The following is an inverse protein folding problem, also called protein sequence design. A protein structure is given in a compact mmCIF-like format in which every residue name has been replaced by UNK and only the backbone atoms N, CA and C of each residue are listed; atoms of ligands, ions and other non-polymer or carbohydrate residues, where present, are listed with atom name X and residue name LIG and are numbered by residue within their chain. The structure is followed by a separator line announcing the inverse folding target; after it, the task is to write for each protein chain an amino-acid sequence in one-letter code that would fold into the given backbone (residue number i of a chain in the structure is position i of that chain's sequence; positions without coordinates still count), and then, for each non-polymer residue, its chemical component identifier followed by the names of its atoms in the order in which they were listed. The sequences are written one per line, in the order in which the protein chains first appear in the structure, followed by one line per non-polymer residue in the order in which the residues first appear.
data_IF_977977480026
#
_entry.id   IF_977977480026
#
_cell.length_a   1.000
_cell.length_b   1.000
_cell.length_c   1.000
_cell.angle_alpha   90.00
_cell.angle_beta   90.00
_cell.angle_gamma   90.00
#
_symmetry.space_group_name_H-M   'P 1'
#
loop_
_entity.id
_entity.type
_entity.pdbx_description
1 polymer ?
#
# COMPACT_ATOMS: atom_id res chain seq x y z
N UNK A 1 25.79 -3.54 -7.21
CA UNK A 1 25.17 -2.65 -6.92
C UNK A 1 23.71 -2.37 -7.22
N UNK A 2 22.60 -2.39 -6.72
CA UNK A 2 22.36 -2.17 -4.97
C UNK A 2 21.28 -3.27 -4.63
N UNK A 3 21.72 -3.80 -3.26
CA UNK A 3 21.16 -4.68 -2.47
C UNK A 3 20.81 -3.53 -1.12
N UNK A 4 20.61 -2.76 -1.50
CA UNK A 4 19.57 -1.54 -0.42
C UNK A 4 18.18 -1.63 -0.72
N UNK A 5 17.24 -1.77 -0.33
CA UNK A 5 16.47 -1.43 1.03
C UNK A 5 15.29 -2.73 1.10
N UNK A 6 15.94 -3.74 1.19
CA UNK A 6 14.52 -4.84 1.37
C UNK A 6 14.20 -5.37 3.23
N UNK A 7 13.63 -4.36 4.25
CA UNK A 7 13.86 -4.73 5.36
C UNK A 7 12.58 -5.83 5.53
N UNK A 8 11.97 -5.91 4.81
CA UNK A 8 10.87 -7.11 4.76
C UNK A 8 10.96 -7.94 4.08
N UNK A 9 12.05 -9.06 4.62
CA UNK A 9 11.46 -10.39 3.75
C UNK A 9 10.37 -11.28 4.74
N UNK A 10 8.94 -10.48 3.86
CA UNK A 10 8.06 -11.37 4.40
C UNK A 10 7.94 -13.03 3.39
N UNK A 11 9.01 -13.50 3.48
CA UNK A 11 8.91 -14.93 2.60
C UNK A 11 7.92 -16.08 3.36
N UNK A 12 6.79 -16.21 3.48
CA UNK A 12 5.53 -17.46 4.28
C UNK A 12 6.34 -18.73 4.11
N UNK A 13 5.73 -19.52 4.98
CA UNK A 13 5.45 -21.09 4.59
C UNK A 13 4.50 -21.47 3.77
N UNK A 14 4.24 -22.14 3.07
CA UNK A 14 3.33 -22.89 1.96
C UNK A 14 2.04 -22.34 1.67
N UNK A 15 1.52 -22.34 2.71
CA UNK A 15 0.03 -21.78 2.90
C UNK A 15 0.35 -20.06 2.97
N UNK A 16 0.84 -19.55 3.15
CA UNK A 16 0.85 -18.10 3.22
C UNK A 16 1.97 -17.87 1.94
N UNK A 17 2.91 -18.66 1.07
CA UNK A 17 2.77 -18.16 -0.27
C UNK A 17 1.97 -18.42 -1.65
N UNK A 18 0.73 -19.34 -1.48
CA UNK A 18 0.02 -19.02 -1.68
C UNK A 18 -1.03 -17.68 -1.90
N UNK A 19 -1.19 -17.36 -0.44
CA UNK A 19 -1.75 -16.06 -0.65
C UNK A 19 -1.56 -14.81 -0.71
N UNK A 20 0.03 -14.86 -0.55
CA UNK A 20 1.27 -13.83 -0.84
C UNK A 20 1.07 -13.85 -3.08
N UNK A 21 1.10 -15.05 -3.50
CA UNK A 21 1.06 -14.97 -4.84
C UNK A 21 -0.40 -14.11 -5.71
N UNK A 22 -1.36 -14.94 -4.97
CA UNK A 22 -2.79 -14.24 -4.98
C UNK A 22 -3.27 -12.90 -4.68
N UNK A 23 -2.28 -12.16 -3.87
CA UNK A 23 -2.33 -10.96 -3.41
C UNK A 23 -1.50 -10.33 -4.55
N UNK A 24 -0.91 -10.94 -4.95
CA UNK A 24 0.45 -10.16 -5.98
C UNK A 24 -0.38 -9.91 -7.47
N UNK A 25 -0.96 -11.09 -8.04
CA UNK A 25 -2.00 -10.80 -8.78
C UNK A 25 -3.11 -10.32 -8.82
N UNK A 26 -4.13 -9.95 -7.79
CA UNK A 26 -5.19 -8.90 -7.37
C UNK A 26 -4.13 -7.39 -7.28
N UNK A 27 -3.32 -7.08 -6.94
CA UNK A 27 -2.41 -5.86 -6.98
C UNK A 27 -2.34 -5.38 -8.78
N UNK A 28 -1.90 -6.86 -9.28
CA UNK A 28 -1.38 -6.41 -10.93
C UNK A 28 -2.72 -6.32 -11.62
N UNK A 29 -3.63 -6.20 -11.23
CA UNK A 29 -5.02 -6.23 -11.57
C UNK A 29 -5.92 -4.66 -11.38
N UNK A 30 -5.52 -4.48 -10.08
CA UNK A 30 -5.96 -3.41 -9.26
C UNK A 30 -5.01 -2.07 -9.41
N UNK A 31 -3.94 -2.23 -9.42
CA UNK A 31 -2.89 -0.85 -9.06
C UNK A 31 -1.84 -1.12 -10.21
N UNK A 32 -1.85 -1.31 -11.18
CA UNK A 32 -1.24 -0.96 -12.34
C UNK A 32 -0.91 0.75 -12.63
N UNK A 33 -0.43 1.15 -12.96
CA UNK A 33 -0.12 2.16 -13.51
C UNK A 33 0.97 2.54 -14.41
N UNK A 34 1.67 3.71 -15.38
CA UNK A 34 2.42 3.99 -16.19
C UNK A 34 4.07 3.54 -15.72
N UNK A 35 3.76 3.08 -14.62
CA UNK A 35 5.53 2.90 -13.91
C UNK A 35 5.98 1.18 -13.87
N UNK A 36 4.86 0.54 -14.46
CA UNK A 36 4.84 -1.05 -14.41
C UNK A 36 3.72 -1.73 -13.72
N UNK A 37 3.97 -3.07 -13.51
CA UNK A 37 2.87 -3.34 -12.73
C UNK A 37 2.49 -3.45 -11.68
N UNK A 38 1.30 -3.61 -11.18
CA UNK A 38 0.42 -3.31 -9.70
C UNK A 38 1.39 -3.62 -8.40
N UNK A 39 1.81 -4.87 -8.50
CA UNK A 39 2.85 -5.06 -7.81
C UNK A 39 4.24 -4.39 -7.07
N UNK A 40 4.85 -3.35 -7.85
CA UNK A 40 5.62 -2.56 -7.85
C UNK A 40 5.01 -1.23 -6.87
N UNK A 41 3.84 -0.56 -7.33
CA UNK A 41 3.31 -0.05 -7.10
C UNK A 41 3.37 0.24 -5.13
N UNK A 42 3.27 1.46 -4.47
CA UNK A 42 3.05 1.59 -2.75
C UNK A 42 1.64 0.85 -2.83
N UNK A 43 0.86 1.44 -3.46
CA UNK A 43 -0.86 0.68 -3.40
C UNK A 43 -0.72 -1.02 -3.61
N UNK A 44 0.32 -1.47 -4.02
CA UNK A 44 0.51 -2.98 -4.39
C UNK A 44 0.92 -3.61 -3.17
N UNK A 45 2.02 -3.12 -2.64
CA UNK A 45 3.12 -2.88 -1.55
C UNK A 45 2.31 -3.17 -0.56
N UNK A 46 1.10 -2.51 -0.07
CA UNK A 46 0.27 -2.56 1.05
C UNK A 46 -0.40 -3.24 1.34
N UNK A 47 -1.15 -3.36 0.17
CA UNK A 47 -1.82 -4.40 -0.17
C UNK A 47 -1.59 -5.95 -0.07
N UNK A 48 -0.03 -6.17 -0.62
CA UNK A 48 0.16 -7.59 -0.63
C UNK A 48 0.72 -7.51 0.97
N UNK A 49 1.05 -6.75 1.63
CA UNK A 49 1.11 -6.90 3.00
C UNK A 49 0.24 -6.44 3.76
N UNK A 50 -0.33 -6.47 4.27
CA UNK A 50 -1.38 -5.81 5.26
C UNK A 50 -3.19 -6.45 4.42
N UNK A 51 -2.60 -6.79 3.65
CA UNK A 51 -4.23 -6.89 2.95
C UNK A 51 -5.30 -5.78 2.39
N UNK A 52 -6.94 -6.32 2.21
CA UNK A 52 -8.13 -5.49 1.96
C UNK A 52 -7.85 -4.65 2.93
N UNK A 53 -7.78 -3.32 2.60
CA UNK A 53 -8.53 -1.98 3.42
C UNK A 53 -9.79 -2.62 3.94
N UNK A 54 -10.00 -2.15 4.88
CA UNK A 54 -11.63 -2.57 5.82
C UNK A 54 -12.37 -1.22 4.91
N UNK A 55 -11.77 0.21 4.41
CA UNK A 55 -12.61 1.16 3.85
C UNK A 55 -11.70 2.24 2.53
N UNK A 56 -11.61 1.81 1.30
CA UNK A 56 -11.36 3.00 0.47
C UNK A 56 -12.59 4.09 0.36
N UNK A 57 -11.76 5.39 0.56
CA UNK A 57 -12.53 6.86 -0.07
C UNK A 57 -11.64 7.51 -0.88
N UNK A 58 -12.09 7.84 -1.81
CA UNK A 58 -11.15 8.71 -2.69
C UNK A 58 -11.94 10.21 -2.07
N UNK A 59 -11.07 11.25 -1.72
CA UNK A 59 -11.18 12.19 -1.29
C UNK A 59 -10.92 13.26 -2.56
N UNK A 60 -10.88 13.00 -3.92
CA UNK A 60 -10.56 14.05 -4.88
C UNK A 60 -11.54 15.37 -5.31
N UNK A 61 -12.82 14.65 -4.65
CA UNK A 61 -14.06 15.83 -4.79
C UNK A 61 -14.19 16.50 -3.00
N UNK A 62 -13.61 16.58 -2.69
CA UNK A 62 -13.88 16.27 -1.10
C UNK A 62 -13.95 18.15 -0.56
N UNK A 63 -13.53 19.19 -1.30
CA UNK A 63 -13.09 20.06 -1.21
C UNK A 63 -12.03 20.85 -0.75
N UNK A 64 -11.00 19.62 -0.11
CA UNK A 64 -9.63 20.21 0.25
C UNK A 64 -8.74 20.12 -1.11
N UNK A 65 -9.61 20.51 -2.04
CA UNK A 65 -8.78 20.52 -3.76
C UNK A 65 -8.66 21.35 -3.87
N UNK A 66 -7.56 22.45 -3.38
CA UNK A 66 -7.65 24.19 -4.13
C UNK A 66 -6.80 23.87 -5.38
N UNK A 67 -6.42 22.74 -5.87
CA UNK A 67 -5.41 22.52 -6.41
C UNK A 67 -5.27 21.02 -7.35
N UNK A 68 -6.42 20.57 -7.38
CA UNK A 68 -6.43 19.22 -8.23
C UNK A 68 -5.66 17.85 -7.97
N UNK A 69 -5.36 18.19 -6.81
CA UNK A 69 -4.85 16.66 -5.98
C UNK A 69 -5.84 15.61 -5.86
N UNK A 70 -5.36 14.83 -6.12
CA UNK A 70 -6.20 13.05 -5.94
C UNK A 70 -5.45 12.55 -5.01
N UNK A 71 -6.39 12.50 -4.05
CA UNK A 71 -6.11 11.84 -2.81
C UNK A 71 -7.09 10.52 -2.29
N UNK A 72 -6.01 9.46 -1.91
CA UNK A 72 -6.83 8.20 -2.09
C UNK A 72 -6.83 8.11 -0.68
N UNK A 73 -8.11 7.21 0.40
CA UNK A 73 -7.87 7.38 1.63
C UNK A 73 -7.88 5.13 2.27
N UNK A 74 -6.84 4.70 2.81
CA UNK A 74 -7.19 3.63 3.33
C UNK A 74 -7.23 2.99 4.83
N UNK A 75 -8.52 2.65 4.98
CA UNK A 75 -8.37 2.51 6.90
C UNK A 75 -8.51 0.98 7.27
N UNK A 76 -7.67 0.61 7.49
CA UNK A 76 -7.52 -0.74 8.58
C UNK A 76 -7.78 -0.40 9.67
N UNK A 77 -8.71 -0.49 10.52
CA UNK A 77 -9.64 -0.15 11.46
C UNK A 77 -9.07 -1.00 12.80
N UNK A 78 -8.44 -2.44 12.47
CA UNK A 78 -8.49 -3.70 13.58
C UNK A 78 -6.63 -2.81 13.88
N UNK A 79 -6.24 -2.39 12.94
CA UNK A 79 -4.27 -1.97 13.13
C UNK A 79 -4.65 -0.42 14.01
N UNK A 80 -5.99 0.60 13.60
CA UNK A 80 -6.11 1.86 14.07
C UNK A 80 -5.07 2.73 13.27
N UNK A 81 -4.92 1.92 11.65
CA UNK A 81 -4.37 2.85 11.23
C UNK A 81 -4.87 3.18 9.45
N UNK A 82 -4.58 4.19 8.90
CA UNK A 82 -5.18 4.96 7.92
C UNK A 82 -3.92 5.80 6.86
N UNK A 83 -3.90 5.49 5.69
CA UNK A 83 -2.86 5.41 4.96
C UNK A 83 -3.55 6.33 3.72
N UNK A 84 -2.80 7.41 3.65
CA UNK A 84 -2.73 8.11 2.61
C UNK A 84 -2.20 7.97 1.38
N UNK A 85 -3.00 7.71 0.03
CA UNK A 85 -2.38 7.77 -1.39
C UNK A 85 -2.39 9.13 -1.94
N UNK A 86 -1.36 9.75 -2.80
CA UNK A 86 -1.71 11.12 -3.46
C UNK A 86 -1.37 10.82 -5.13
N UNK A 87 -1.47 11.32 -6.02
CA UNK A 87 -1.35 11.11 -7.36
C UNK A 87 -0.16 12.67 -7.64
N UNK A 88 1.01 11.91 -7.70
CA UNK A 88 1.99 13.16 -7.75
C UNK A 88 2.16 13.33 -9.05
N UNK A 89 1.46 12.90 -10.21
CA UNK A 89 1.57 13.74 -11.49
C UNK A 89 0.34 13.80 -12.30
N UNK A 90 -0.87 12.98 -12.13
CA UNK A 90 -1.87 13.52 -12.67
C UNK A 90 -2.05 11.90 -13.56
N UNK A 91 -1.52 11.39 -13.45
CA UNK A 91 -1.64 10.00 -14.31
C UNK A 91 -1.34 8.54 -13.66
N UNK A 92 -2.31 8.76 -12.60
CA UNK A 92 -2.76 7.66 -11.41
C UNK A 92 -1.57 6.70 -11.00
N UNK A 93 -0.54 7.78 -10.97
CA UNK A 93 0.64 7.48 -10.23
C UNK A 93 0.69 8.01 -8.97
N UNK A 94 -0.12 7.10 -7.97
CA UNK A 94 -0.19 6.78 -6.46
C UNK A 94 0.68 6.73 -5.69
N UNK A 95 1.35 7.38 -4.91
CA UNK A 95 2.19 7.28 -3.84
C UNK A 95 1.81 7.85 -2.70
N UNK A 96 2.33 6.89 -1.17
CA UNK A 96 2.12 7.20 -0.09
C UNK A 96 2.63 8.81 0.38
N UNK A 97 2.01 9.17 1.26
CA UNK A 97 2.40 10.48 1.90
C UNK A 97 3.57 10.07 2.57
N UNK A 98 4.36 11.13 2.98
CA UNK A 98 5.45 10.85 3.74
C UNK A 98 4.76 10.10 5.26
N UNK A 99 4.36 10.96 5.78
CA UNK A 99 3.50 10.34 7.12
C UNK A 99 3.14 9.11 6.95
N UNK A 100 2.05 8.63 5.87
CA UNK A 100 1.45 7.33 5.93
C UNK A 100 2.68 6.39 5.14
N UNK A 101 3.80 6.40 4.81
CA UNK A 101 5.04 5.74 4.84
C UNK A 101 5.45 5.42 5.95
N UNK A 102 5.67 6.36 6.89
CA UNK A 102 6.41 5.97 8.17
C UNK A 102 4.93 5.00 9.37
N UNK A 103 3.68 5.59 9.13
CA UNK A 103 2.85 4.91 9.74
C UNK A 103 2.95 3.37 9.53
N UNK A 104 2.53 2.83 7.84
CA UNK A 104 2.97 1.61 7.31
C UNK A 104 4.09 0.90 7.85
N UNK A 105 4.98 1.78 8.07
CA UNK A 105 6.73 0.82 8.32
C UNK A 105 6.70 0.47 9.83
N UNK A 106 5.78 1.34 10.67
CA UNK A 106 5.01 1.01 12.05
C UNK A 106 4.48 -0.05 12.40
N UNK A 107 3.47 -0.11 11.41
CA UNK A 107 2.47 -1.24 11.55
C UNK A 107 3.17 -2.85 11.22
N UNK A 108 3.91 -2.34 10.02
CA UNK A 108 4.72 -3.70 9.44
C UNK A 108 5.76 -4.38 10.62
N UNK A 109 6.33 -3.58 11.39
CA UNK A 109 7.18 -3.92 12.84
C UNK A 109 6.30 -4.39 13.58
N UNK A 110 4.90 -4.49 13.90
CA UNK A 110 3.99 -4.31 14.90
C UNK A 110 3.62 -6.03 14.43
N UNK A 111 3.36 -6.14 13.49
CA UNK A 111 2.64 -7.52 12.83
C UNK A 111 3.61 -8.58 12.65
N UNK A 112 4.85 -8.23 12.96
CA UNK A 112 6.14 -8.99 12.95
C UNK A 112 6.58 -9.80 14.08
N UNK A 113 6.01 -8.69 15.61
CA UNK A 113 6.23 -9.09 16.37
C UNK A 113 5.02 -9.61 17.18
N UNK A 114 3.46 -9.99 16.55
CA UNK A 114 3.00 -10.24 17.11
C UNK A 114 2.64 -12.21 16.96
N UNK A 115 3.36 -12.49 15.76
CA UNK A 115 3.99 -13.66 14.36
C UNK A 115 4.94 -14.54 15.84
N UNK A 116 5.23 -14.09 16.59
CA UNK A 116 6.34 -14.64 17.55
C UNK A 116 5.68 -14.82 18.90
#
# INVERSE_FOLDING_TARGET
LWKATDPVTLTPENEALDDYFRRVQQANIRFQDEGGPGWLTERGEVFISLGEPDETADLSNSGLDRGGLRVLRWTYAAARLVLYFQDQTGFSRYRLTPASRADYQRALMRLRQSRQ
#
